data_IF_094845981424
#
_entry.id   IF_094845981424
#
_cell.length_a   1.000
_cell.length_b   1.000
_cell.length_c   1.000
_cell.angle_alpha   90.00
_cell.angle_beta   90.00
_cell.angle_gamma   90.00
#
_symmetry.space_group_name_H-M   'P 1'
#
loop_
_entity.id
_entity.type
_entity.pdbx_description
1 polymer ?
#
# COMPACT_ATOMS: atom_id res chain seq x y z
N UNK A 1 5.68 93.62 -10.56
CA UNK A 1 6.03 92.69 -9.38
C UNK A 1 5.87 91.36 -9.86
N UNK A 2 6.89 90.56 -10.03
CA UNK A 2 6.62 89.39 -10.10
C UNK A 2 5.91 88.02 -9.55
N UNK A 3 5.03 87.80 -9.55
CA UNK A 3 4.42 86.68 -9.03
C UNK A 3 4.88 85.37 -9.47
N UNK A 4 6.02 84.65 -8.35
CA UNK A 4 6.54 83.35 -8.35
C UNK A 4 5.69 82.47 -7.64
N UNK A 5 5.08 81.29 -8.90
CA UNK A 5 4.17 80.52 -8.44
C UNK A 5 4.90 79.38 -7.96
N UNK A 6 4.92 78.61 -6.68
CA UNK A 6 5.68 77.98 -6.35
C UNK A 6 5.23 76.49 -6.31
N UNK A 7 5.70 76.04 -7.21
CA UNK A 7 5.39 74.69 -8.16
C UNK A 7 5.21 73.90 -6.94
N UNK A 8 3.88 72.91 -6.83
CA UNK A 8 3.26 71.99 -5.84
C UNK A 8 4.58 70.33 -6.03
N UNK A 9 5.03 70.33 -5.35
CA UNK A 9 6.13 68.69 -5.06
C UNK A 9 5.10 68.06 -5.71
N UNK A 10 5.62 66.98 -6.25
CA UNK A 10 4.61 66.26 -7.01
C UNK A 10 4.73 64.63 -6.47
N UNK A 11 3.37 64.09 -6.27
CA UNK A 11 3.40 62.33 -5.17
C UNK A 11 4.56 61.10 -5.46
N UNK A 12 5.70 61.57 -4.83
CA UNK A 12 6.47 60.71 -4.90
C UNK A 12 5.95 59.15 -4.06
N UNK A 13 6.80 58.18 -5.04
CA UNK A 13 6.20 57.10 -4.98
C UNK A 13 6.89 56.45 -3.58
N UNK A 14 6.35 56.09 -2.11
CA UNK A 14 6.75 55.55 -1.06
C UNK A 14 6.97 54.09 -1.25
N UNK A 15 8.26 53.95 -1.13
CA UNK A 15 9.12 52.77 -1.31
C UNK A 15 8.69 51.56 0.14
N UNK A 16 7.58 50.66 -0.75
CA UNK A 16 7.60 49.71 0.14
C UNK A 16 8.61 49.27 0.88
N UNK A 17 8.91 49.51 2.29
CA UNK A 17 10.33 48.13 2.56
C UNK A 17 9.94 47.03 2.83
N UNK A 18 10.68 46.28 2.09
CA UNK A 18 10.59 45.16 2.50
C UNK A 18 10.58 44.92 3.96
N UNK A 19 9.35 44.23 5.24
CA UNK A 19 9.76 43.51 6.24
C UNK A 19 10.54 42.20 6.18
N UNK A 20 11.53 42.50 7.41
CA UNK A 20 12.66 41.31 7.33
C UNK A 20 11.94 40.40 7.94
N UNK A 21 12.03 39.20 7.25
CA UNK A 21 11.06 37.67 7.31
C UNK A 21 11.92 37.23 9.21
N UNK A 22 13.12 37.72 9.08
CA UNK A 22 13.73 36.80 10.37
C UNK A 22 13.65 38.18 11.66
N UNK A 23 13.29 39.32 11.68
CA UNK A 23 12.97 40.24 12.33
C UNK A 23 11.87 39.38 13.61
N UNK A 24 12.20 39.69 14.95
CA UNK A 24 11.57 38.96 16.30
C UNK A 24 11.29 40.27 17.26
N UNK A 25 10.94 41.37 16.82
CA UNK A 25 10.93 42.85 17.68
C UNK A 25 9.21 42.77 17.83
N UNK A 26 8.62 43.95 18.75
CA UNK A 26 7.12 43.61 19.51
C UNK A 26 6.80 44.18 18.08
N UNK A 27 7.24 44.79 16.96
CA UNK A 27 6.05 45.07 15.65
C UNK A 27 5.61 43.26 14.85
N UNK A 28 6.48 42.47 15.54
CA UNK A 28 6.44 41.23 14.42
C UNK A 28 4.71 40.76 15.45
N UNK A 29 4.86 40.52 16.50
CA UNK A 29 3.55 40.21 17.33
C UNK A 29 2.30 41.04 16.87
N UNK A 30 2.33 42.10 16.14
CA UNK A 30 1.40 43.30 16.22
C UNK A 30 1.03 42.69 14.35
N UNK A 31 2.21 42.52 13.49
CA UNK A 31 1.49 42.12 12.38
C UNK A 31 0.81 40.21 12.44
N UNK A 32 1.18 39.66 12.97
CA UNK A 32 0.69 38.45 13.41
C UNK A 32 -0.78 38.21 13.94
N UNK A 33 -0.57 39.46 14.57
CA UNK A 33 -2.26 39.30 15.42
C UNK A 33 -3.28 40.19 14.35
N UNK A 34 -2.60 40.76 13.67
CA UNK A 34 -3.50 41.48 12.54
C UNK A 34 -3.93 40.02 11.56
N UNK A 35 -2.94 39.38 11.24
CA UNK A 35 -3.02 38.58 10.32
C UNK A 35 -4.17 37.21 10.78
N UNK A 36 -3.63 36.92 12.14
CA UNK A 36 -4.75 36.07 12.93
C UNK A 36 -5.78 36.67 12.65
N UNK A 37 -6.51 37.83 13.02
CA UNK A 37 -7.79 38.29 12.89
C UNK A 37 -8.07 38.01 11.51
N UNK A 38 -7.61 38.82 10.45
CA UNK A 38 -7.62 38.73 8.88
C UNK A 38 -8.15 36.90 8.79
N UNK A 39 -7.53 36.12 8.99
CA UNK A 39 -7.66 34.64 8.87
C UNK A 39 -9.06 34.40 9.47
N UNK A 40 -9.03 34.98 11.10
CA UNK A 40 -10.70 34.57 11.89
C UNK A 40 -11.63 34.93 11.16
N UNK A 41 -11.79 36.28 10.43
CA UNK A 41 -12.64 36.84 9.80
C UNK A 41 -13.10 36.89 8.52
N UNK A 42 -12.21 35.63 7.90
CA UNK A 42 -11.86 35.35 6.46
C UNK A 42 -12.58 33.57 6.59
N UNK A 43 -12.14 33.05 7.12
CA UNK A 43 -13.12 31.71 8.04
C UNK A 43 -14.52 32.16 8.07
N UNK A 44 -14.85 32.97 9.03
CA UNK A 44 -16.00 33.33 9.81
C UNK A 44 -17.14 33.63 8.39
N UNK A 45 -16.40 34.39 7.59
CA UNK A 45 -17.63 34.73 6.14
C UNK A 45 -17.53 33.35 5.21
N UNK A 46 -16.13 32.92 4.70
CA UNK A 46 -16.20 31.58 3.95
C UNK A 46 -17.03 30.60 4.35
N UNK A 47 -17.30 30.09 5.62
CA UNK A 47 -18.48 29.54 5.93
C UNK A 47 -19.95 29.70 5.64
N UNK A 48 -20.26 30.53 5.10
CA UNK A 48 -21.67 31.29 5.33
C UNK A 48 -22.00 31.76 3.72
N UNK A 49 -20.98 32.35 3.15
CA UNK A 49 -20.79 32.95 2.09
C UNK A 49 -19.84 32.78 0.69
N UNK A 50 -20.01 32.78 -0.52
CA UNK A 50 -18.60 33.07 -1.49
C UNK A 50 -18.88 34.48 -1.59
N UNK A 51 -17.17 34.28 -0.68
CA UNK A 51 -16.64 35.42 -0.51
C UNK A 51 -15.24 35.92 -1.90
N UNK A 52 -14.97 36.78 -2.17
CA UNK A 52 -14.34 37.20 -3.03
C UNK A 52 -13.18 38.50 -2.27
N UNK A 53 -11.64 38.61 -2.24
CA UNK A 53 -11.06 39.36 -1.98
C UNK A 53 -10.95 40.38 -2.89
N UNK A 54 -10.99 41.59 -2.65
CA UNK A 54 -10.69 42.94 -3.25
C UNK A 54 -9.83 43.38 -2.43
N UNK A 55 -8.20 43.50 -3.43
CA UNK A 55 -7.67 44.48 -2.81
C UNK A 55 -7.98 46.14 -2.77
N UNK A 56 -7.98 46.84 -2.00
CA UNK A 56 -8.38 48.42 -2.28
C UNK A 56 -6.47 48.58 -2.23
N UNK A 57 -6.74 50.00 -2.21
CA UNK A 57 -5.32 50.74 -2.44
C UNK A 57 -4.73 50.97 -1.17
N UNK A 58 -5.24 51.29 -0.32
CA UNK A 58 -4.89 51.19 1.26
C UNK A 58 -4.71 50.38 1.90
N UNK A 59 -4.66 48.47 1.46
CA UNK A 59 -4.30 47.54 2.50
C UNK A 59 -5.31 47.11 2.98
N UNK A 60 -6.27 47.55 3.17
CA UNK A 60 -7.35 47.40 3.95
C UNK A 60 -8.24 46.19 3.24
N UNK A 61 -8.04 44.84 3.49
CA UNK A 61 -9.13 43.72 2.84
C UNK A 61 -10.35 44.07 2.84
N UNK A 62 -11.21 44.28 2.02
CA UNK A 62 -12.42 44.08 2.02
C UNK A 62 -12.73 43.13 1.11
N UNK A 63 -14.44 42.41 1.85
CA UNK A 63 -14.68 41.59 1.44
C UNK A 63 -16.26 41.75 0.59
N UNK A 64 -16.02 41.35 -0.55
CA UNK A 64 -17.72 41.45 -1.27
C UNK A 64 -18.35 39.45 -0.98
N UNK A 65 -19.32 40.10 -0.63
CA UNK A 65 -20.08 39.02 -0.34
C UNK A 65 -20.86 38.59 -1.50
N UNK A 66 -20.76 37.82 -2.34
CA UNK A 66 -21.17 37.56 -3.80
C UNK A 66 -23.10 36.45 -3.52
N UNK A 67 -22.99 35.73 -2.66
CA UNK A 67 -24.07 35.00 -2.40
C UNK A 67 -23.97 33.75 -1.28
N UNK A 68 -24.73 33.51 -0.45
CA UNK A 68 -24.80 32.79 0.77
C UNK A 68 -24.49 31.78 -0.22
N UNK A 69 -23.77 30.34 0.89
CA UNK A 69 -23.51 29.23 0.06
C UNK A 69 -24.70 28.26 0.26
N UNK A 70 -25.39 27.60 -0.59
CA UNK A 70 -26.66 26.38 -0.57
C UNK A 70 -25.98 25.49 0.50
N UNK A 71 -26.71 25.32 1.40
CA UNK A 71 -26.46 24.06 2.11
C UNK A 71 -27.03 22.66 1.38
N UNK A 72 -27.13 22.84 -0.08
CA UNK A 72 -27.65 21.73 -0.45
C UNK A 72 -26.68 21.67 -1.47
N UNK A 73 -25.47 22.34 -2.26
CA UNK A 73 -24.11 22.08 -2.74
C UNK A 73 -23.44 21.84 -2.10
N UNK A 74 -22.74 22.51 -0.51
CA UNK A 74 -22.11 21.71 0.21
C UNK A 74 -22.34 20.48 0.37
N UNK A 75 -23.95 19.30 0.91
CA UNK A 75 -23.93 18.76 1.33
C UNK A 75 -23.53 17.36 0.01
N UNK A 76 -23.82 18.35 -1.53
CA UNK A 76 -23.70 17.80 -2.49
C UNK A 76 -22.11 17.24 -2.54
N UNK A 77 -20.73 18.00 -2.55
CA UNK A 77 -19.55 18.11 -2.43
C UNK A 77 -19.17 17.45 -1.39
N UNK A 78 -19.80 17.46 -0.64
CA UNK A 78 -19.28 16.64 0.71
C UNK A 78 -19.44 15.06 0.32
N UNK A 79 -20.85 14.77 0.12
CA UNK A 79 -20.79 12.94 -0.68
C UNK A 79 -20.35 12.94 -1.94
N UNK A 80 -19.68 14.07 -2.76
CA UNK A 80 -18.66 13.53 -3.82
C UNK A 80 -17.46 13.56 -3.25
N UNK A 81 -16.67 14.30 -2.40
CA UNK A 81 -15.84 13.88 -1.70
C UNK A 81 -15.76 12.54 -0.91
N UNK A 82 -16.92 12.23 0.31
CA UNK A 82 -16.70 10.46 0.78
C UNK A 82 -16.62 9.68 -0.48
N UNK A 83 -17.26 9.41 -1.78
CA UNK A 83 -17.77 8.76 -2.66
C UNK A 83 -16.40 8.37 -3.77
N UNK A 84 -15.44 9.48 -3.71
CA UNK A 84 -13.74 9.53 -4.08
C UNK A 84 -12.90 8.56 -2.91
N UNK A 85 -13.13 8.69 -1.18
CA UNK A 85 -11.90 8.26 -0.61
C UNK A 85 -12.36 6.84 -0.90
N UNK A 86 -13.86 6.18 -0.65
CA UNK A 86 -14.45 5.18 -0.67
C UNK A 86 -13.93 4.16 -1.89
N UNK A 87 -14.33 4.78 -3.06
CA UNK A 87 -14.01 4.10 -4.16
C UNK A 87 -12.19 4.19 -4.68
N UNK A 88 -11.27 5.20 -4.00
CA UNK A 88 -9.76 4.47 -3.61
C UNK A 88 -9.96 3.64 -2.96
N UNK A 89 -10.26 3.49 -1.67
CA UNK A 89 -10.09 2.27 -0.41
C UNK A 89 -10.45 1.24 -1.17
N UNK A 90 -11.75 1.04 -2.10
CA UNK A 90 -12.14 0.18 -2.80
C UNK A 90 -11.20 -0.87 -3.90
N UNK A 91 -10.04 0.07 -4.57
CA UNK A 91 -9.53 0.04 -5.48
C UNK A 91 -8.03 -0.68 -4.85
N UNK A 92 -7.43 0.50 -3.45
CA UNK A 92 -6.77 -0.75 -2.82
C UNK A 92 -6.71 -1.88 -2.41
N UNK A 93 -8.07 -2.33 -1.75
CA UNK A 93 -8.33 -3.48 -1.03
C UNK A 93 -8.85 -4.37 -2.17
N UNK A 94 -8.74 -4.24 -3.59
CA UNK A 94 -9.10 -5.17 -4.69
C UNK A 94 -7.64 -5.69 -5.19
N UNK A 95 -6.44 -4.54 -5.18
CA UNK A 95 -5.34 -5.05 -6.00
C UNK A 95 -4.38 -5.54 -4.61
N UNK A 96 -4.68 -5.41 -3.06
CA UNK A 96 -4.40 -6.36 -2.22
C UNK A 96 -4.82 -7.74 -2.46
N UNK A 97 -5.84 -7.93 -2.58
CA UNK A 97 -6.51 -8.99 -2.56
C UNK A 97 -6.42 -10.02 -3.77
N UNK A 98 -5.80 -9.09 -4.97
CA UNK A 98 -5.43 -9.64 -6.29
C UNK A 98 -4.06 -10.23 -6.03
N UNK A 99 -3.30 -9.63 -5.15
CA UNK A 99 -2.03 -9.36 -5.13
C UNK A 99 -1.79 -10.85 -4.08
N UNK A 100 -2.72 -11.08 -3.41
CA UNK A 100 -2.37 -11.91 -2.25
C UNK A 100 -2.85 -13.42 -2.88
N UNK A 101 -3.53 -13.40 -3.93
CA UNK A 101 -4.16 -14.58 -4.54
C UNK A 101 -3.24 -15.01 -5.56
N UNK A 102 -2.97 -14.14 -6.29
CA UNK A 102 -1.61 -14.48 -7.13
C UNK A 102 -0.12 -15.24 -6.75
N UNK A 103 0.21 -14.17 -5.41
CA UNK A 103 1.20 -15.03 -4.66
C UNK A 103 0.91 -16.38 -4.11
N UNK A 104 -0.27 -17.18 -3.84
CA UNK A 104 -0.32 -18.24 -3.37
C UNK A 104 -0.83 -19.35 -4.67
N UNK A 105 -0.65 -19.35 -5.95
CA UNK A 105 -0.85 -19.84 -6.92
C UNK A 105 0.98 -20.92 -7.25
N UNK A 106 0.07 -21.56 -7.20
CA UNK A 106 1.49 -22.81 -7.37
C UNK A 106 1.54 -22.82 -9.19
N UNK A 107 2.48 -22.95 -9.81
CA UNK A 107 2.59 -22.83 -11.27
C UNK A 107 2.86 -24.59 -11.40
N UNK A 108 2.51 -25.13 -11.51
CA UNK A 108 2.36 -26.57 -11.96
C UNK A 108 3.18 -27.03 -13.45
N UNK A 109 3.97 -27.71 -13.80
CA UNK A 109 4.52 -27.68 -15.02
C UNK A 109 3.72 -28.98 -15.65
N UNK A 110 3.46 -28.83 -17.03
CA UNK A 110 2.98 -30.00 -17.89
C UNK A 110 2.81 -31.51 -17.40
N UNK A 111 1.58 -31.45 -17.32
CA UNK A 111 1.32 -33.37 -16.84
C UNK A 111 1.48 -33.49 -15.64
N UNK A 112 1.69 -31.99 -14.33
CA UNK A 112 1.64 -31.80 -12.98
C UNK A 112 0.05 -32.18 -12.41
N UNK A 113 -0.53 -32.95 -11.58
CA UNK A 113 -1.80 -33.27 -11.47
C UNK A 113 -1.63 -32.17 -9.92
N UNK A 114 -2.60 -31.18 -9.90
CA UNK A 114 -1.96 -30.16 -8.63
C UNK A 114 -2.28 -30.51 -7.42
N UNK A 115 -3.96 -31.13 -7.50
CA UNK A 115 -4.55 -31.62 -6.67
C UNK A 115 -4.54 -33.32 -6.34
N UNK A 116 -3.87 -34.00 -6.28
CA UNK A 116 -3.73 -35.62 -6.85
C UNK A 116 -4.32 -35.54 -4.73
N UNK A 117 -4.99 -37.07 -4.91
CA UNK A 117 -5.63 -37.50 -4.23
C UNK A 117 -4.17 -38.18 -3.35
N UNK A 118 -4.07 -38.18 -1.76
CA UNK A 118 -3.10 -38.79 -1.35
C UNK A 118 -3.00 -40.27 -1.87
N UNK A 119 -1.98 -41.00 -2.12
CA UNK A 119 -1.35 -42.22 -2.46
C UNK A 119 -1.58 -43.00 -1.62
N UNK A 120 -2.17 -44.12 -1.22
CA UNK A 120 -2.26 -45.16 0.10
C UNK A 120 -1.31 -45.83 0.37
N UNK A 121 -0.27 -45.59 -0.01
CA UNK A 121 0.71 -46.78 -0.03
C UNK A 121 1.03 -47.73 1.40
N UNK A 122 0.24 -49.47 1.63
CA UNK A 122 0.44 -49.70 2.19
C UNK A 122 2.00 -49.84 2.93
N UNK A 123 2.61 -49.68 3.96
CA UNK A 123 3.86 -50.45 3.81
C UNK A 123 4.25 -51.93 3.88
N UNK A 124 5.09 -52.07 2.69
CA UNK A 124 5.47 -53.18 2.71
C UNK A 124 5.42 -54.44 3.66
N UNK A 125 5.31 -55.46 3.51
CA UNK A 125 5.58 -56.70 4.83
C UNK A 125 7.02 -57.05 5.12
N UNK A 126 7.51 -56.16 5.91
CA UNK A 126 8.89 -56.94 6.43
C UNK A 126 9.21 -58.26 6.17
N UNK A 127 10.48 -58.73 5.46
CA UNK A 127 10.80 -59.76 5.17
C UNK A 127 10.55 -60.54 6.68
N UNK A 128 10.09 -61.30 6.88
CA UNK A 128 9.62 -62.20 7.94
C UNK A 128 11.46 -63.00 8.67
N UNK A 129 11.41 -62.79 9.76
CA UNK A 129 12.67 -62.77 10.22
C UNK A 129 13.07 -64.51 10.22
N UNK A 130 13.79 -64.77 9.73
CA UNK A 130 14.10 -66.38 9.70
C UNK A 130 14.35 -67.00 10.83
N UNK A 131 14.28 -65.89 11.96
CA UNK A 131 14.47 -66.51 13.29
C UNK A 131 12.68 -66.55 14.18
N UNK A 132 12.17 -66.16 13.28
CA UNK A 132 10.97 -66.09 14.21
C UNK A 132 10.17 -67.85 14.24
N UNK A 133 9.20 -67.75 15.53
CA UNK A 133 9.29 -69.19 16.33
C UNK A 133 8.20 -69.31 14.54
N UNK A 134 8.82 -71.15 14.05
CA UNK A 134 8.03 -71.53 14.06
C UNK A 134 8.47 -71.71 12.48
N UNK A 135 9.92 -70.91 11.73
CA UNK A 135 10.55 -70.74 10.70
C UNK A 135 12.03 -71.60 10.59
N UNK A 136 11.73 -72.49 11.55
CA UNK A 136 13.48 -73.26 11.88
C UNK A 136 13.89 -73.95 10.33
N UNK A 137 15.06 -73.99 9.95
CA UNK A 137 15.40 -74.86 8.90
C UNK A 137 16.09 -76.40 9.26
N UNK A 138 15.15 -77.08 8.58
CA UNK A 138 15.24 -78.58 8.77
C UNK A 138 16.69 -79.20 8.35
N UNK A 139 17.80 -79.75 9.72
CA UNK A 139 18.94 -80.07 9.57
C UNK A 139 19.37 -81.01 8.80
N UNK A 140 18.13 -81.80 7.86
CA UNK A 140 18.48 -82.39 6.89
C UNK A 140 19.15 -81.38 5.16
N UNK A 141 18.45 -80.51 5.53
CA UNK A 141 18.77 -79.48 4.19
C UNK A 141 20.64 -79.38 4.30
N UNK A 142 20.99 -79.03 5.49
CA UNK A 142 22.37 -79.08 5.78
C UNK A 142 23.17 -80.00 5.15
N UNK A 143 23.10 -81.70 5.41
CA UNK A 143 23.51 -82.56 5.08
C UNK A 143 23.18 -83.03 3.59
N UNK A 144 22.30 -82.54 2.94
CA UNK A 144 22.09 -82.55 1.84
C UNK A 144 22.80 -81.51 1.12
N UNK A 145 23.03 -80.70 1.12
CA UNK A 145 23.79 -79.66 0.21
C UNK A 145 25.52 -79.92 -0.06
N UNK A 146 25.93 -80.46 0.92
CA UNK A 146 27.20 -80.98 0.90
C UNK A 146 27.71 -82.84 -0.05
N UNK A 147 26.27 -83.26 -0.60
CA UNK A 147 26.03 -84.34 -1.15
C UNK A 147 26.15 -84.27 -2.54
N UNK A 148 25.74 -82.84 -2.65
CA UNK A 148 25.71 -82.19 -4.39
C UNK A 148 26.69 -81.50 -4.63
N UNK A 149 27.69 -81.56 -4.26
CA UNK A 149 29.09 -80.84 -4.57
C UNK A 149 29.90 -81.99 -4.90
N UNK A 150 29.83 -83.18 -5.26
CA UNK A 150 30.38 -84.53 -5.38
C UNK A 150 29.67 -85.42 -6.44
N UNK A 151 28.77 -84.88 -7.26
CA UNK A 151 27.73 -85.61 -8.37
C UNK A 151 27.45 -84.65 -9.33
N UNK A 152 29.14 -84.28 -9.87
CA UNK A 152 28.99 -83.20 -10.84
C UNK A 152 29.54 -82.79 -11.96
N UNK A 153 29.82 -83.88 -12.64
CA UNK A 153 31.23 -84.32 -13.90
C UNK A 153 30.64 -85.14 -15.00
N UNK A 154 29.28 -84.70 -15.38
CA UNK A 154 29.08 -85.33 -16.76
C UNK A 154 28.49 -84.15 -17.55
N UNK A 155 29.36 -83.31 -18.41
CA UNK A 155 29.77 -82.56 -19.50
C UNK A 155 28.94 -83.28 -20.77
N UNK A 156 27.48 -83.29 -20.69
CA UNK A 156 26.82 -83.44 -22.09
C UNK A 156 28.20 -82.67 -23.30
N UNK A 157 28.41 -83.61 -23.89
CA UNK A 157 28.80 -82.63 -25.28
C UNK A 157 27.78 -82.62 -26.55
N UNK A 158 27.36 -81.59 -26.79
CA UNK A 158 26.33 -81.05 -27.74
C UNK A 158 27.01 -81.86 -29.00
N UNK A 159 26.00 -82.84 -29.66
CA UNK A 159 26.07 -82.98 -31.45
C UNK A 159 24.93 -82.37 -31.70
#
# INVERSE_FOLDING_TARGET
MVLVRKRRGGRRHKKLKAIDPFYSGPRKLLVDKLEIKFALDRARYESKYDVKLVNTEKGDHQYEVKKEKSHRAEKRLKRLQSKKDDNKLKKEEKKIKDDEFKFFQDKPKFGEIVHEPPTLTLPRRSKLNKDAAGMKDLLLKEKLKNVNSFSGSYRKKDN
#
